data_IF_801350449807
#
_entry.id   IF_801350449807
#
_cell.length_a   1.000
_cell.length_b   1.000
_cell.length_c   1.000
_cell.angle_alpha   90.00
_cell.angle_beta   90.00
_cell.angle_gamma   90.00
#
_symmetry.space_group_name_H-M   'P 1'
#
loop_
_entity.id
_entity.type
_entity.pdbx_description
1 polymer ?
#
# COMPACT_ATOMS: atom_id res chain seq x y z
N UNK A 1 27.37 4.60 9.38
CA UNK A 1 26.10 4.90 9.41
C UNK A 1 25.53 5.10 8.10
N UNK A 2 26.56 4.43 7.28
CA UNK A 2 25.82 4.72 5.60
C UNK A 2 25.11 3.53 5.20
N UNK A 3 25.25 2.36 5.99
CA UNK A 3 24.36 1.33 5.84
C UNK A 3 23.71 1.28 5.63
N UNK A 4 22.97 2.05 7.35
CA UNK A 4 21.72 1.85 7.81
C UNK A 4 20.90 2.92 7.12
N UNK A 5 21.17 3.93 6.20
CA UNK A 5 20.85 5.15 5.72
C UNK A 5 20.65 4.59 4.11
N UNK A 6 21.29 3.44 3.71
CA UNK A 6 21.08 2.90 2.39
C UNK A 6 19.81 2.16 2.48
N UNK A 7 19.52 1.07 3.49
CA UNK A 7 18.70 0.74 4.01
C UNK A 7 17.20 1.66 4.04
N UNK A 8 16.99 2.58 4.75
CA UNK A 8 16.18 3.46 5.16
C UNK A 8 15.88 4.19 3.60
N UNK A 9 16.65 4.37 2.57
CA UNK A 9 16.08 4.81 1.29
C UNK A 9 15.91 4.14 0.81
N UNK A 10 16.18 2.88 0.19
CA UNK A 10 15.62 1.36 -0.22
C UNK A 10 14.23 1.01 0.52
N UNK A 11 14.10 1.45 1.73
CA UNK A 11 12.33 0.79 2.07
C UNK A 11 11.79 1.62 1.58
N UNK A 12 11.65 3.26 2.13
CA UNK A 12 11.00 4.20 1.18
C UNK A 12 10.76 4.27 -0.35
N UNK A 13 11.96 4.20 -0.98
CA UNK A 13 11.33 3.71 -2.44
C UNK A 13 10.38 3.01 -2.50
N UNK A 14 10.59 1.53 -1.87
CA UNK A 14 9.33 0.58 -2.35
C UNK A 14 8.21 0.71 -1.08
N UNK A 15 7.69 1.53 -0.09
CA UNK A 15 6.86 2.15 0.45
C UNK A 15 5.87 2.81 -0.81
N UNK A 16 6.48 4.04 -1.51
CA UNK A 16 6.50 4.56 -2.81
C UNK A 16 5.91 3.96 -4.00
N UNK A 17 6.77 2.99 -4.16
CA UNK A 17 6.33 2.08 -5.29
C UNK A 17 4.85 0.96 -5.16
N UNK A 18 5.28 0.37 -3.32
CA UNK A 18 3.73 -0.26 -3.31
C UNK A 18 2.45 0.60 -3.63
N UNK A 19 2.70 1.97 -3.08
CA UNK A 19 1.83 3.28 -3.33
C UNK A 19 1.18 3.20 -4.07
N UNK A 20 1.92 3.29 -5.04
CA UNK A 20 1.59 3.34 -6.98
C UNK A 20 0.90 2.33 -6.66
N UNK A 21 1.54 1.24 -7.09
CA UNK A 21 0.87 -0.18 -7.46
C UNK A 21 -0.87 -0.32 -6.66
N UNK A 22 -1.09 -0.35 -5.74
CA UNK A 22 -1.90 -0.45 -4.48
C UNK A 22 -3.04 1.05 -5.75
N UNK A 23 -2.71 2.41 -6.04
CA UNK A 23 -3.31 2.51 -6.44
C UNK A 23 -3.78 2.68 -7.68
N UNK A 24 -2.67 2.08 -8.43
CA UNK A 24 -3.06 1.12 -10.14
C UNK A 24 -4.08 0.38 -9.75
N UNK A 25 -4.11 -0.72 -8.94
CA UNK A 25 -4.91 -1.99 -8.96
C UNK A 25 -6.42 -1.56 -8.21
N UNK A 26 -6.23 -0.28 -7.80
CA UNK A 26 -7.88 0.48 -6.87
C UNK A 26 -8.29 1.16 -8.00
N UNK A 27 -7.95 1.64 -9.40
CA UNK A 27 -8.03 2.49 -10.45
C UNK A 27 -8.71 0.86 -11.55
N UNK A 28 -7.53 0.10 -12.08
CA UNK A 28 -7.87 -1.29 -12.43
C UNK A 28 -9.32 -2.16 -11.92
N UNK A 29 -9.68 -1.84 -11.02
CA UNK A 29 -10.67 -2.45 -10.42
C UNK A 29 -11.93 -1.69 -10.15
N UNK A 30 -11.72 -0.19 -10.29
CA UNK A 30 -13.10 0.52 -10.15
C UNK A 30 -13.31 0.80 -11.87
N UNK A 31 -12.92 0.36 -13.05
CA UNK A 31 -12.82 0.48 -14.08
C UNK A 31 -13.31 -0.94 -14.79
N UNK A 32 -12.78 -2.37 -13.88
CA UNK A 32 -13.62 -3.20 -14.23
C UNK A 32 -14.99 -3.27 -13.71
N UNK A 33 -15.13 -2.55 -12.26
CA UNK A 33 -16.83 -2.58 -11.74
C UNK A 33 -17.12 -1.99 -13.07
N UNK A 34 -16.71 -0.82 -13.15
CA UNK A 34 -17.85 -0.08 -14.11
C UNK A 34 -18.27 -0.66 -15.37
N UNK A 35 -17.52 -1.48 -16.24
CA UNK A 35 -17.39 -1.93 -16.92
C UNK A 35 -18.72 -3.12 -16.98
N UNK A 36 -18.33 -4.07 -15.59
CA UNK A 36 -19.32 -4.70 -15.75
C UNK A 36 -20.76 -4.56 -15.47
N UNK A 37 -20.83 -3.78 -14.55
CA UNK A 37 -22.05 -2.98 -14.12
C UNK A 37 -23.58 -3.18 -14.49
N UNK A 38 -23.45 -2.69 -15.95
CA UNK A 38 -24.26 -2.93 -16.78
C UNK A 38 -25.24 -4.89 -17.59
N UNK A 39 -23.58 -5.84 -17.39
CA UNK A 39 -23.81 -7.16 -17.28
C UNK A 39 -24.35 -7.62 -16.32
N UNK A 40 -23.83 -7.22 -14.85
CA UNK A 40 -24.77 -7.41 -13.85
C UNK A 40 -25.76 -7.40 -13.43
N UNK A 41 -26.55 -6.43 -14.15
CA UNK A 41 -28.13 -6.51 -14.25
C UNK A 41 -28.84 -7.16 -14.80
N UNK A 42 -27.95 -8.11 -15.77
CA UNK A 42 -28.99 -9.23 -16.83
C UNK A 42 -28.15 -10.35 -16.28
N UNK A 43 -27.69 -10.49 -15.47
CA UNK A 43 -27.30 -11.54 -14.84
C UNK A 43 -27.89 -12.24 -13.60
N UNK A 44 -28.42 -13.22 -13.83
CA UNK A 44 -29.89 -14.13 -13.03
C UNK A 44 -28.99 -14.94 -12.00
N UNK A 45 -29.52 -15.48 -11.50
CA UNK A 45 -29.22 -16.78 -10.24
C UNK A 45 -27.44 -16.86 -10.04
N UNK A 46 -26.98 -18.14 -10.68
CA UNK A 46 -25.63 -18.37 -10.15
C UNK A 46 -24.71 -17.44 -10.46
N UNK A 47 -24.53 -17.33 -11.37
CA UNK A 47 -23.67 -15.71 -11.88
C UNK A 47 -23.38 -14.80 -11.57
N UNK A 48 -24.66 -14.39 -10.64
CA UNK A 48 -24.59 -13.35 -9.79
C UNK A 48 -23.68 -13.59 -8.39
N UNK A 49 -23.75 -14.86 -8.20
CA UNK A 49 -23.50 -15.13 -6.94
C UNK A 49 -21.73 -15.49 -6.88
N UNK A 50 -21.13 -15.88 -8.24
CA UNK A 50 -19.71 -15.84 -8.58
C UNK A 50 -19.23 -14.29 -8.69
N UNK A 51 -20.17 -13.71 -9.49
CA UNK A 51 -19.70 -12.26 -9.54
C UNK A 51 -19.36 -11.88 -8.14
N UNK A 52 -20.02 -12.02 -7.27
CA UNK A 52 -20.55 -10.80 -5.80
C UNK A 52 -18.80 -11.24 -5.39
N UNK A 53 -19.03 -12.65 -5.37
CA UNK A 53 -17.60 -13.58 -4.41
C UNK A 53 -16.48 -13.05 -4.82
N UNK A 54 -16.17 -12.72 -6.23
CA UNK A 54 -14.93 -12.61 -6.73
C UNK A 54 -14.79 -10.75 -6.69
N UNK A 55 -16.40 -10.28 -6.46
CA UNK A 55 -15.88 -8.71 -5.90
C UNK A 55 -15.34 -8.74 -4.46
N UNK A 56 -16.08 -9.02 -3.50
CA UNK A 56 -15.59 -9.42 -2.02
C UNK A 56 -14.15 -9.91 -1.84
N UNK A 57 -13.65 -10.76 -2.75
CA UNK A 57 -12.49 -11.12 -2.51
C UNK A 57 -11.34 -10.29 -2.73
N UNK A 58 -11.65 -9.15 -4.22
CA UNK A 58 -10.50 -8.33 -4.50
C UNK A 58 -11.04 -6.89 -3.54
N UNK A 59 -11.71 -6.65 -3.52
CA UNK A 59 -12.43 -5.39 -2.28
C UNK A 59 -11.51 -5.73 -1.00
N UNK A 60 -11.25 -6.75 -0.57
CA UNK A 60 -10.41 -7.52 0.74
C UNK A 60 -8.84 -7.58 0.90
N UNK A 61 -8.44 -8.25 -0.76
CA UNK A 61 -7.21 -7.81 -1.24
C UNK A 61 -6.45 -6.80 -1.20
N UNK A 62 -7.35 -5.26 -1.53
CA UNK A 62 -7.24 -4.44 -1.79
C UNK A 62 -6.99 -3.41 -0.95
N UNK A 63 -8.14 -3.99 0.66
CA UNK A 63 -7.82 -3.50 2.11
C UNK A 63 -6.58 -3.96 2.64
N UNK A 64 -6.55 -5.12 2.45
CA UNK A 64 -5.43 -5.39 3.29
C UNK A 64 -3.62 -5.29 2.66
N UNK A 65 -3.96 -5.18 1.08
CA UNK A 65 -2.19 -4.03 0.81
C UNK A 65 -2.19 -2.72 0.71
N UNK A 66 -3.45 -1.96 0.95
CA UNK A 66 -3.69 -0.60 1.91
C UNK A 66 -3.01 -0.64 3.42
N UNK A 67 -3.57 -1.99 3.93
CA UNK A 67 -3.32 -1.95 5.68
C UNK A 67 -1.57 -2.20 5.54
N UNK A 68 -1.04 -2.94 4.92
CA UNK A 68 0.29 -3.27 4.82
C UNK A 68 0.91 -1.76 4.27
N UNK A 69 0.71 -1.32 3.63
CA UNK A 69 0.96 -0.18 3.25
C UNK A 69 1.48 0.97 3.98
N UNK A 70 0.46 1.25 4.70
CA UNK A 70 -0.08 2.11 5.78
C UNK A 70 1.07 1.72 6.90
N UNK A 71 1.30 0.70 7.58
CA UNK A 71 2.25 0.06 8.20
C UNK A 71 3.93 -0.06 7.97
N UNK A 72 4.28 -0.27 6.74
CA UNK A 72 5.30 0.12 6.30
C UNK A 72 5.65 1.71 6.31
N UNK A 73 4.42 2.61 6.25
CA UNK A 73 4.89 3.88 5.64
C UNK A 73 5.19 4.37 7.11
N UNK A 74 4.30 3.98 8.05
CA UNK A 74 4.38 4.30 9.74
C UNK A 74 6.20 3.49 10.23
N UNK A 75 6.67 2.56 9.80
CA UNK A 75 7.46 1.96 10.16
C UNK A 75 9.04 3.21 9.95
N UNK A 76 8.35 3.38 8.37
CA UNK A 76 9.65 4.04 7.98
C UNK A 76 10.17 5.28 8.87
N UNK A 77 8.49 6.07 8.82
CA UNK A 77 8.46 7.63 9.65
C UNK A 77 9.64 7.04 11.13
N UNK A 78 8.73 6.35 11.41
CA UNK A 78 9.46 5.98 13.05
C UNK A 78 11.44 6.32 12.72
N UNK A 79 11.54 5.06 11.99
CA UNK A 79 12.87 4.86 11.57
C UNK A 79 14.09 6.48 11.36
N UNK A 80 13.00 7.14 10.76
CA UNK A 80 13.91 8.58 10.44
C UNK A 80 13.79 9.57 11.32
N UNK A 81 13.10 9.64 12.24
CA UNK A 81 12.49 10.47 13.28
C UNK A 81 13.81 9.64 14.32
N UNK A 82 13.77 8.10 14.54
CA UNK A 82 15.10 7.62 15.20
C UNK A 82 16.21 8.37 15.10
N UNK A 83 16.95 8.26 13.67
CA UNK A 83 17.99 8.33 13.24
C UNK A 83 18.20 10.17 13.02
N UNK A 84 17.51 10.68 13.45
CA UNK A 84 17.46 12.36 13.26
C UNK A 84 17.60 12.42 14.74
N UNK A 85 17.67 11.62 15.54
CA UNK A 85 17.89 12.36 16.92
C UNK A 85 18.74 11.46 17.42
N UNK A 86 19.68 10.52 16.55
CA UNK A 86 20.51 9.61 17.23
C UNK A 86 21.99 10.62 16.37
N UNK A 87 21.35 11.12 15.02
CA UNK A 87 22.33 12.39 14.57
C UNK A 87 22.91 13.29 15.01
N UNK A 88 21.30 14.18 15.56
CA UNK A 88 21.81 15.12 16.07
C UNK A 88 22.21 14.81 17.84
N UNK A 89 22.16 14.12 18.72
CA UNK A 89 22.76 13.90 19.67
C UNK A 89 24.31 12.91 19.54
N UNK A 90 24.83 12.76 18.84
CA UNK A 90 25.99 12.44 17.98
C UNK A 90 26.72 14.44 18.16
N UNK A 91 26.14 14.62 17.02
CA UNK A 91 26.56 15.82 16.72
C UNK A 91 26.61 16.86 17.88
N UNK A 92 26.06 16.60 18.89
CA UNK A 92 26.07 17.75 20.16
C UNK A 92 27.08 17.23 21.11
N UNK A 93 27.47 15.73 20.79
CA UNK A 93 28.88 15.18 21.65
C UNK A 93 30.47 15.47 21.36
N UNK A 94 30.38 15.90 20.23
CA UNK A 94 31.58 16.33 19.12
C UNK A 94 31.70 17.73 19.23
N UNK A 95 31.09 18.95 20.28
CA UNK A 95 31.27 20.08 20.06
C UNK A 95 31.76 20.21 21.96
#
# INVERSE_FOLDING_TARGET
>A
MDAIKYQFGAIESAAADINATSGRINSLLADLKSQIQPMVATWEGDSAAAYQQAQAKWDNSAAELNTILSTIARTVAQGNDRMSDVNRMAAASWG
#
